data_IF_066688665405
#
_entry.id   IF_066688665405
#
_cell.length_a   1.000
_cell.length_b   1.000
_cell.length_c   1.000
_cell.angle_alpha   90.00
_cell.angle_beta   90.00
_cell.angle_gamma   90.00
#
_symmetry.space_group_name_H-M   'P 1'
#
loop_
_entity.id
_entity.type
_entity.pdbx_description
1 polymer ?
#
# COMPACT_ATOMS: atom_id res chain seq x y z
N UNK A 1 10.68 -5.28 -31.43
CA UNK A 1 11.33 -5.53 -29.76
C UNK A 1 12.56 -6.41 -29.87
N UNK A 2 13.89 -5.97 -29.66
CA UNK A 2 15.12 -6.91 -29.95
C UNK A 2 14.48 -7.46 -28.56
N UNK A 3 15.59 -8.89 -28.57
CA UNK A 3 15.47 -10.42 -27.80
C UNK A 3 16.54 -9.31 -26.56
N UNK A 4 17.52 -8.94 -26.80
CA UNK A 4 18.04 -8.31 -25.14
C UNK A 4 16.96 -7.14 -24.23
N UNK A 5 15.88 -6.84 -24.98
CA UNK A 5 15.37 -6.07 -24.36
C UNK A 5 14.24 -6.60 -23.87
N UNK A 6 13.71 -7.76 -24.28
CA UNK A 6 13.14 -8.68 -23.31
C UNK A 6 13.64 -9.34 -21.92
N UNK A 7 14.91 -9.68 -22.30
CA UNK A 7 16.05 -10.26 -21.38
C UNK A 7 16.03 -9.39 -20.58
N UNK A 8 16.55 -7.71 -20.72
CA UNK A 8 16.37 -7.09 -19.67
C UNK A 8 15.25 -6.53 -18.79
N UNK A 9 14.01 -6.49 -19.16
CA UNK A 9 12.79 -6.42 -18.81
C UNK A 9 12.39 -7.51 -17.54
N UNK A 10 13.09 -8.52 -18.33
CA UNK A 10 12.25 -9.91 -17.52
C UNK A 10 13.03 -9.55 -16.33
N UNK A 11 14.31 -9.62 -16.34
CA UNK A 11 15.42 -9.18 -15.09
C UNK A 11 14.72 -8.25 -14.07
N UNK A 12 14.67 -6.81 -14.64
CA UNK A 12 13.93 -5.27 -13.78
C UNK A 12 12.58 -6.16 -12.97
N UNK A 13 11.71 -6.74 -13.52
CA UNK A 13 10.52 -7.67 -12.80
C UNK A 13 10.72 -8.39 -12.05
N UNK A 14 11.84 -9.45 -12.25
CA UNK A 14 12.01 -10.28 -10.91
C UNK A 14 12.64 -9.87 -10.05
N UNK A 15 13.56 -8.64 -10.28
CA UNK A 15 14.11 -7.98 -9.16
C UNK A 15 13.02 -7.33 -8.30
N UNK A 16 12.02 -6.56 -9.02
CA UNK A 16 10.90 -5.57 -8.10
C UNK A 16 10.10 -6.88 -7.56
N UNK A 17 9.71 -7.66 -7.95
CA UNK A 17 8.88 -8.81 -7.83
C UNK A 17 9.34 -9.38 -6.49
N UNK A 18 10.88 -9.99 -6.38
CA UNK A 18 11.64 -10.02 -4.97
C UNK A 18 11.19 -9.02 -4.39
N UNK A 19 12.34 -7.86 -3.97
CA UNK A 19 11.93 -6.95 -3.70
C UNK A 19 10.48 -6.29 -3.01
N UNK A 20 9.89 -6.34 -3.59
CA UNK A 20 8.53 -6.66 -3.03
C UNK A 20 7.81 -6.97 -2.30
N UNK A 21 8.38 -8.28 -2.75
CA UNK A 21 7.93 -9.69 -1.34
C UNK A 21 9.03 -9.47 0.09
N UNK A 22 10.06 -9.37 -0.06
CA UNK A 22 10.96 -9.52 1.01
C UNK A 22 10.81 -7.99 1.97
N UNK A 23 10.48 -6.87 1.11
CA UNK A 23 10.14 -5.31 2.38
C UNK A 23 9.05 -5.51 2.53
N UNK A 24 7.85 -6.39 2.16
CA UNK A 24 6.60 -6.97 2.88
C UNK A 24 6.75 -7.50 4.02
N UNK A 25 7.90 -8.78 4.08
CA UNK A 25 8.29 -9.62 4.87
C UNK A 25 9.17 -9.54 5.98
N UNK A 26 10.06 -8.83 5.65
CA UNK A 26 11.13 -7.90 6.79
C UNK A 26 11.83 -6.77 6.81
N UNK A 27 10.97 -5.79 5.81
CA UNK A 27 10.98 -4.28 6.00
C UNK A 27 12.56 -4.12 5.45
N UNK A 28 12.30 -2.93 4.57
CA UNK A 28 13.53 -1.92 3.67
C UNK A 28 14.89 -2.38 4.65
N UNK A 29 14.75 -1.92 5.46
CA UNK A 29 16.41 -1.64 6.48
C UNK A 29 17.09 -2.89 6.69
N UNK A 30 16.13 -4.45 6.64
CA UNK A 30 16.71 -5.70 6.96
C UNK A 30 17.64 -5.55 5.83
N UNK A 31 16.93 -5.39 4.37
CA UNK A 31 17.02 -6.24 3.35
C UNK A 31 18.81 -5.75 2.51
N UNK A 32 19.53 -6.92 2.14
CA UNK A 32 20.79 -6.05 1.27
C UNK A 32 20.47 -6.61 -0.34
N UNK A 33 21.23 -5.99 -0.89
CA UNK A 33 21.02 -6.23 -2.25
C UNK A 33 21.63 -7.94 -2.72
N UNK A 34 22.54 -8.61 -2.05
CA UNK A 34 22.49 -9.98 -2.40
C UNK A 34 21.37 -10.69 -2.00
N UNK A 35 20.59 -10.60 -0.76
CA UNK A 35 19.13 -11.04 -0.24
C UNK A 35 18.10 -11.17 -1.66
N UNK A 36 18.09 -9.84 -1.77
CA UNK A 36 17.03 -9.67 -3.41
C UNK A 36 17.74 -10.60 -4.77
N UNK A 37 18.98 -10.41 -5.00
CA UNK A 37 19.54 -11.01 -6.17
C UNK A 37 19.18 -12.24 -5.83
N UNK A 38 19.71 -13.09 -4.78
CA UNK A 38 19.26 -14.56 -4.35
C UNK A 38 18.12 -14.99 -4.90
N UNK A 39 16.79 -14.37 -3.94
CA UNK A 39 15.56 -14.58 -4.05
C UNK A 39 15.49 -14.87 -5.52
N UNK A 40 15.83 -13.51 -5.87
CA UNK A 40 15.28 -13.13 -7.76
C UNK A 40 16.04 -14.11 -8.49
N UNK A 41 16.64 -14.93 -8.27
CA UNK A 41 17.80 -16.11 -8.90
C UNK A 41 18.71 -14.90 -10.49
N UNK A 42 18.90 -13.94 -9.84
CA UNK A 42 20.17 -13.15 -10.81
C UNK A 42 21.17 -12.43 -10.26
N UNK A 43 22.50 -12.25 -10.81
CA UNK A 43 23.26 -11.57 -10.40
C UNK A 43 23.37 -10.50 -9.33
N UNK A 44 24.35 -10.37 -8.44
CA UNK A 44 23.58 -8.94 -7.67
C UNK A 44 24.14 -7.59 -8.43
N UNK A 45 25.54 -7.43 -9.18
CA UNK A 45 25.78 -6.53 -10.28
C UNK A 45 24.58 -6.19 -10.83
N UNK A 46 23.80 -7.00 -11.59
CA UNK A 46 22.53 -6.24 -12.21
C UNK A 46 21.36 -5.15 -11.51
N UNK A 47 21.76 -5.42 -10.19
CA UNK A 47 21.15 -4.16 -9.24
C UNK A 47 21.41 -2.97 -9.36
N UNK A 48 22.88 -2.88 -9.35
CA UNK A 48 23.50 -1.87 -10.06
C UNK A 48 23.30 -1.01 -11.55
N UNK A 49 23.41 -1.87 -12.28
CA UNK A 49 23.24 -1.61 -13.64
C UNK A 49 22.08 -1.29 -13.85
N UNK A 50 21.15 -1.83 -13.46
CA UNK A 50 19.60 -1.60 -14.24
C UNK A 50 18.97 -0.14 -12.71
N UNK A 51 19.46 -0.03 -11.13
CA UNK A 51 18.69 0.40 -10.56
C UNK A 51 18.97 1.66 -10.00
N UNK A 52 20.92 1.56 -9.96
CA UNK A 52 22.04 2.56 -9.84
C UNK A 52 21.86 1.93 -8.16
N UNK A 53 21.25 0.77 -7.60
CA UNK A 53 21.91 0.13 -6.27
C UNK A 53 20.34 0.09 -5.18
N UNK A 54 20.27 -0.64 -4.74
CA UNK A 54 19.59 -0.80 -3.21
C UNK A 54 18.43 -0.02 -3.14
N UNK A 55 18.83 1.68 -3.23
CA UNK A 55 17.99 2.44 -2.95
C UNK A 55 17.15 2.80 -4.23
N UNK A 56 17.26 2.89 -5.79
CA UNK A 56 16.61 3.05 -7.06
C UNK A 56 15.75 1.70 -6.76
N UNK A 57 16.27 0.46 -6.66
CA UNK A 57 15.53 -1.19 -6.72
C UNK A 57 14.14 -0.38 -5.65
N UNK A 58 14.92 0.02 -4.97
CA UNK A 58 13.39 0.23 -3.32
C UNK A 58 12.59 0.88 -3.86
N UNK A 59 12.88 2.16 -4.59
CA UNK A 59 11.53 3.60 -5.29
C UNK A 59 11.13 2.64 -6.15
N UNK A 60 11.77 1.62 -7.47
CA UNK A 60 11.24 1.07 -8.29
C UNK A 60 10.09 0.18 -7.56
N UNK A 61 10.37 -0.57 -6.22
CA UNK A 61 9.40 -1.75 -6.03
C UNK A 61 8.66 -0.87 -5.36
N UNK A 62 8.54 0.47 -4.32
CA UNK A 62 7.57 1.34 -3.92
C UNK A 62 6.29 1.54 -5.10
N UNK A 63 7.07 2.14 -5.95
CA UNK A 63 6.30 2.49 -7.19
C UNK A 63 5.02 1.42 -7.80
N UNK A 64 5.53 0.03 -7.96
CA UNK A 64 5.44 -0.76 -8.43
C UNK A 64 4.11 -1.07 -7.49
N UNK A 65 4.48 -1.19 -6.32
CA UNK A 65 3.28 -1.69 -5.18
C UNK A 65 1.98 -0.82 -5.12
N UNK A 66 2.52 0.74 -5.56
CA UNK A 66 1.09 1.50 -5.42
C UNK A 66 0.39 1.59 -6.86
N UNK A 67 1.06 1.11 -7.77
CA UNK A 67 0.70 0.92 -9.42
C UNK A 67 -0.23 -0.66 -9.28
N UNK A 68 0.37 -1.55 -8.56
CA UNK A 68 -0.79 -2.24 -8.72
C UNK A 68 -1.54 -2.65 -7.34
N UNK A 69 -1.79 -1.43 -6.73
CA UNK A 69 -2.81 -1.27 -4.92
C UNK A 69 -3.92 -0.91 -6.16
N UNK A 70 -3.42 0.48 -6.80
CA UNK A 70 -4.44 1.37 -7.81
C UNK A 70 -5.33 0.91 -8.92
N UNK A 71 -4.16 -0.43 -9.64
CA UNK A 71 -4.99 -0.96 -10.29
C UNK A 71 -6.12 -2.36 -9.73
N UNK A 72 -6.14 -2.68 -8.88
CA UNK A 72 -7.00 -4.00 -7.70
C UNK A 72 -7.68 -3.22 -7.86
N UNK A 73 -7.54 -2.10 -6.73
CA UNK A 73 -8.91 -1.17 -6.19
C UNK A 73 -9.97 -1.20 -7.50
N UNK A 74 -9.23 -0.34 -8.79
CA UNK A 74 -10.18 -0.11 -10.44
C UNK A 74 -10.46 -1.79 -10.48
N UNK A 75 -9.91 -2.52 -11.05
CA UNK A 75 -10.70 -3.99 -11.22
C UNK A 75 -12.29 -4.17 -10.20
N UNK A 76 -11.86 -3.85 -9.08
CA UNK A 76 -13.37 -4.30 -7.89
C UNK A 76 -13.73 -3.20 -7.71
N UNK A 77 -13.93 -1.89 -8.74
CA UNK A 77 -14.89 -0.44 -8.91
C UNK A 77 -14.72 -0.03 -7.48
N UNK A 78 -13.84 0.10 -7.04
CA UNK A 78 -13.86 0.48 -5.62
C UNK A 78 -12.80 1.81 -6.11
N UNK A 79 -13.75 2.63 -5.55
CA UNK A 79 -13.34 4.42 -5.37
C UNK A 79 -13.18 5.25 -4.09
N UNK A 80 -13.26 6.37 -4.28
CA UNK A 80 -12.80 6.94 -3.07
C UNK A 80 -14.01 7.39 -2.57
N UNK A 81 -15.29 7.02 -2.57
CA UNK A 81 -16.76 7.57 -2.59
C UNK A 81 -16.96 6.37 -1.95
N UNK A 82 -16.77 4.73 -2.74
CA UNK A 82 -17.16 3.59 -2.33
C UNK A 82 -16.27 2.64 -2.23
N UNK A 83 -15.39 2.56 -0.59
CA UNK A 83 -14.37 1.83 -0.21
C UNK A 83 -15.00 0.41 -0.41
N UNK A 84 -16.06 -0.36 -0.80
CA UNK A 84 -16.28 -2.08 -1.13
C UNK A 84 -16.79 -2.47 0.29
N UNK A 85 -16.71 -3.68 0.70
CA UNK A 85 -17.53 -4.62 1.31
C UNK A 85 -16.43 -5.29 2.04
N UNK A 86 -15.08 -4.80 1.88
CA UNK A 86 -13.98 -5.68 2.08
C UNK A 86 -13.01 -4.91 2.23
N UNK A 87 -11.88 -4.85 3.74
CA UNK A 87 -10.79 -4.65 3.77
C UNK A 87 -9.71 -3.85 2.35
N UNK A 88 -9.46 -2.97 2.62
CA UNK A 88 -8.49 -2.33 1.23
C UNK A 88 -6.72 -3.33 1.38
N UNK A 89 -6.98 -3.73 2.58
CA UNK A 89 -5.58 -4.68 3.26
C UNK A 89 -5.72 -6.00 2.40
N UNK A 90 -6.96 -6.69 2.63
CA UNK A 90 -7.06 -8.34 1.95
C UNK A 90 -6.59 -8.25 0.26
N UNK A 91 -7.08 -6.92 -0.13
CA UNK A 91 -7.21 -7.04 -1.60
C UNK A 91 -5.35 -6.71 -2.10
N UNK A 92 -4.61 -6.32 -1.35
CA UNK A 92 -3.31 -5.96 -1.82
C UNK A 92 -2.21 -5.64 -0.01
N UNK A 93 -2.60 -6.99 0.03
CA UNK A 93 -1.58 -6.90 1.41
C UNK A 93 -0.15 -6.77 1.70
N UNK A 94 0.58 -6.64 0.63
CA UNK A 94 1.97 -6.71 0.19
C UNK A 94 2.51 -5.23 0.02
N UNK A 95 1.15 -4.49 0.03
CA UNK A 95 1.63 -2.77 -0.43
C UNK A 95 1.26 -2.10 0.92
N UNK A 96 0.32 -2.58 1.84
CA UNK A 96 -0.32 -1.97 3.10
C UNK A 96 1.16 -2.56 4.22
N UNK A 97 1.32 -3.93 4.19
CA UNK A 97 2.61 -4.32 4.46
C UNK A 97 3.68 -3.54 4.69
N UNK A 98 4.50 -3.48 3.35
CA UNK A 98 5.62 -2.58 3.15
C UNK A 98 5.11 -1.16 3.18
N UNK A 99 4.79 -0.76 2.88
CA UNK A 99 3.84 1.00 3.48
C UNK A 99 4.48 0.95 5.31
N UNK A 100 3.91 -0.10 5.99
CA UNK A 100 3.80 0.04 7.80
C UNK A 100 5.10 -0.26 7.56
N UNK A 101 5.92 -1.30 6.89
CA UNK A 101 7.19 -1.58 7.82
C UNK A 101 8.29 -0.40 7.32
N UNK A 102 8.02 0.60 5.99
CA UNK A 102 8.92 1.67 5.70
C UNK A 102 8.42 2.90 6.65
N UNK A 103 7.11 2.65 7.30
CA UNK A 103 7.05 4.15 8.51
C UNK A 103 8.04 3.40 9.79
N UNK A 104 8.06 2.40 10.12
CA UNK A 104 8.36 2.00 11.50
C UNK A 104 9.98 1.63 11.02
N UNK A 105 10.42 1.07 9.76
CA UNK A 105 12.04 1.61 9.76
C UNK A 105 12.74 2.76 9.31
N UNK A 106 12.01 3.81 9.56
CA UNK A 106 11.97 5.14 9.04
C UNK A 106 12.23 6.07 7.99
N UNK A 107 11.77 5.20 6.94
CA UNK A 107 11.97 4.86 5.71
C UNK A 107 10.86 5.97 4.84
N UNK A 108 10.47 7.13 5.46
CA UNK A 108 9.23 7.65 4.72
C UNK A 108 10.35 8.42 3.04
N UNK A 109 10.91 8.97 3.06
CA UNK A 109 11.14 8.98 1.33
C UNK A 109 10.56 7.48 0.92
N UNK A 110 10.45 6.19 1.10
CA UNK A 110 9.89 5.21 0.51
C UNK A 110 8.03 5.68 0.30
N UNK A 111 7.63 5.91 1.59
CA UNK A 111 6.70 5.73 1.63
C UNK A 111 6.18 7.61 0.84
N UNK A 112 6.68 8.43 0.55
CA UNK A 112 6.30 9.67 -0.29
C UNK A 112 6.63 9.24 -1.94
N UNK A 113 7.05 7.77 -2.38
CA UNK A 113 7.08 7.76 -3.99
C UNK A 113 5.48 7.52 -4.27
N UNK A 114 4.91 6.96 -3.58
CA UNK A 114 3.23 6.82 -3.90
C UNK A 114 2.99 8.14 -4.17
N UNK A 115 3.33 8.75 -3.58
CA UNK A 115 2.61 10.96 -3.49
C UNK A 115 3.37 10.82 -4.45
N UNK A 116 4.53 11.02 -4.79
CA UNK A 116 5.35 11.83 -6.18
C UNK A 116 5.08 11.56 -7.42
N UNK A 117 4.18 9.96 -7.54
CA UNK A 117 4.25 9.19 -8.75
C UNK A 117 2.65 9.90 -8.68
N UNK A 118 1.51 9.70 -8.11
CA UNK A 118 0.03 10.42 -8.52
C UNK A 118 -0.42 9.28 -7.99
N UNK A 119 0.03 8.15 -7.33
CA UNK A 119 -0.37 6.96 -7.00
C UNK A 119 -0.55 6.39 -5.50
N UNK A 120 -0.96 7.56 -5.04
CA UNK A 120 -1.71 7.36 -3.26
C UNK A 120 -3.10 7.72 -3.45
N UNK A 121 -3.96 6.41 -3.12
CA UNK A 121 -5.58 6.81 -3.14
C UNK A 121 -6.07 7.41 -2.03
N UNK A 122 -5.32 7.79 -0.66
CA UNK A 122 -5.80 8.67 0.42
C UNK A 122 -5.64 10.25 -0.54
N UNK A 123 -4.77 10.27 -1.27
CA UNK A 123 -4.98 11.98 -1.85
C UNK A 123 -5.46 12.03 -2.78
N UNK A 124 -6.31 11.50 -3.72
CA UNK A 124 -7.26 11.22 -4.58
C UNK A 124 -8.77 11.24 -3.91
N UNK A 125 -8.84 10.88 -2.51
CA UNK A 125 -9.97 10.39 -2.29
C UNK A 125 -9.93 11.69 -1.60
N UNK A 126 -9.05 12.18 -0.96
CA UNK A 126 -9.07 13.73 -0.41
C UNK A 126 -8.94 15.27 -1.66
N UNK A 127 -9.24 14.71 -2.69
CA UNK A 127 -9.24 15.44 -3.92
C UNK A 127 -10.48 15.21 -4.39
N UNK A 128 -11.07 13.93 -4.54
CA UNK A 128 -12.33 13.94 -4.66
C UNK A 128 -13.25 14.66 -4.12
N UNK A 129 -13.31 13.99 -2.52
CA UNK A 129 -14.06 14.93 -1.57
C UNK A 129 -13.94 16.43 -1.43
N UNK A 130 -13.10 17.10 -1.63
CA UNK A 130 -12.59 18.35 -2.05
C UNK A 130 -13.54 19.12 -3.14
N UNK A 131 -13.45 18.28 -4.17
CA UNK A 131 -14.14 18.48 -5.63
C UNK A 131 -15.91 18.65 -5.47
N UNK A 132 -16.25 16.89 -4.91
CA UNK A 132 -17.79 17.50 -4.58
C UNK A 132 -18.34 18.03 -3.71
N UNK A 133 -17.37 18.26 -2.84
CA UNK A 133 -18.49 20.02 -1.78
C UNK A 133 -17.87 21.13 -2.38
N UNK A 134 -17.43 21.13 -3.68
CA UNK A 134 -16.77 22.71 -4.42
C UNK A 134 -16.55 23.08 -3.11
N UNK A 135 -15.21 22.68 -2.52
CA UNK A 135 -14.22 23.45 -2.27
C UNK A 135 -12.96 23.56 -2.60
N UNK A 136 -11.93 24.67 -3.14
CA UNK A 136 -11.02 25.27 -3.58
C UNK A 136 -9.65 24.52 -2.74
N UNK A 137 -9.77 24.50 -0.95
CA UNK A 137 -8.90 23.54 -0.42
C UNK A 137 -9.43 22.23 0.42
N UNK A 138 -8.82 21.05 0.88
CA UNK A 138 -9.43 19.84 1.53
C UNK A 138 -9.39 20.96 3.03
N UNK A 139 -10.78 20.43 3.68
CA UNK A 139 -11.02 20.68 5.14
C UNK A 139 -10.22 19.90 6.30
N UNK A 140 -10.28 20.53 7.27
CA UNK A 140 -9.91 19.99 8.37
C UNK A 140 -10.48 18.50 8.64
N UNK A 141 -11.97 18.44 8.42
CA UNK A 141 -12.68 17.14 8.54
C UNK A 141 -12.65 16.56 7.64
N UNK A 142 -12.53 16.38 6.46
CA UNK A 142 -11.87 15.58 4.96
C UNK A 142 -10.69 15.07 5.42
N UNK A 143 -9.64 16.14 5.75
CA UNK A 143 -8.81 15.31 6.14
C UNK A 143 -8.72 14.38 7.84
N UNK A 144 -9.32 14.84 8.58
CA UNK A 144 -9.49 14.07 9.59
C UNK A 144 -10.43 12.62 9.58
N UNK A 145 -11.33 12.37 8.51
CA UNK A 145 -11.91 11.42 7.76
C UNK A 145 -10.87 10.63 6.96
N UNK A 146 -10.62 10.77 6.29
CA UNK A 146 -9.39 10.08 5.59
C UNK A 146 -8.23 9.69 6.48
N UNK A 147 -7.88 10.53 7.68
CA UNK A 147 -6.70 9.57 8.61
C UNK A 147 -7.46 8.50 9.39
N UNK A 148 -8.80 8.72 9.89
CA UNK A 148 -9.06 8.00 10.41
C UNK A 148 -9.87 6.51 9.76
N UNK A 149 -10.04 6.48 8.61
CA UNK A 149 -9.95 5.31 7.62
C UNK A 149 -8.72 4.58 7.28
N UNK A 150 -7.31 5.57 7.08
CA UNK A 150 -6.10 5.21 6.76
C UNK A 150 -5.84 4.16 8.01
N UNK A 151 -5.88 4.74 9.27
CA UNK A 151 -5.82 4.08 10.57
C UNK A 151 -6.38 3.25 10.80
N UNK A 152 -7.47 2.87 10.70
CA UNK A 152 -8.30 1.53 11.20
C UNK A 152 -7.70 0.23 10.26
N UNK A 153 -7.68 0.95 8.43
CA UNK A 153 -7.04 -0.13 7.23
C UNK A 153 -5.54 -0.81 7.54
N UNK A 154 -4.86 0.16 8.07
CA UNK A 154 -3.42 0.33 8.11
C UNK A 154 -2.86 -0.65 9.59
N UNK A 155 -3.70 -0.04 10.46
CA UNK A 155 -4.36 -0.67 11.94
C UNK A 155 -4.52 -2.43 11.75
N UNK A 156 -5.84 -2.63 10.97
CA UNK A 156 -6.05 -4.21 10.40
C UNK A 156 -4.94 -5.13 10.10
N UNK A 157 -4.50 -5.04 9.00
CA UNK A 157 -3.05 -5.12 8.15
C UNK A 157 -1.83 -5.33 9.00
N UNK A 158 -1.65 -4.58 10.32
CA UNK A 158 -0.66 -5.06 11.51
C UNK A 158 -1.08 -5.74 12.33
N UNK A 159 -1.81 -5.61 12.51
CA UNK A 159 -2.57 -6.10 14.33
C UNK A 159 -3.73 -7.23 13.90
N UNK A 160 -4.19 -7.75 13.03
CA UNK A 160 -5.03 -8.61 12.90
C UNK A 160 -5.23 -9.99 13.38
N UNK A 161 -3.56 -10.52 13.30
CA UNK A 161 -3.27 -12.23 14.00
C UNK A 161 -3.16 -11.32 15.45
N UNK A 162 -2.65 -10.70 15.95
CA UNK A 162 -2.46 -10.27 17.09
C UNK A 162 -4.19 -10.12 18.18
N UNK A 163 -4.77 -9.45 17.45
CA UNK A 163 -6.02 -8.95 18.01
C UNK A 163 -6.57 -9.98 17.54
N UNK A 164 -6.65 -11.38 16.95
CA UNK A 164 -7.32 -12.29 16.93
C UNK A 164 -6.63 -13.09 18.44
N UNK A 165 -5.14 -13.43 18.50
CA UNK A 165 -5.07 -14.36 19.61
C UNK A 165 -5.01 -13.50 20.53
N UNK A 166 -5.13 -12.47 20.76
CA UNK A 166 -5.30 -11.65 22.65
C UNK A 166 -6.58 -11.50 22.60
N UNK A 167 -7.02 -11.68 21.91
CA UNK A 167 -9.29 -11.78 22.35
C UNK A 167 -9.85 -13.10 21.91
N UNK A 168 -9.28 -13.99 21.51
CA UNK A 168 -9.14 -15.53 21.50
C UNK A 168 -10.76 -15.56 20.61
N UNK A 169 -10.47 -14.52 19.31
CA UNK A 169 -11.32 -14.36 18.33
C UNK A 169 -12.14 -15.69 17.35
N UNK A 170 -13.29 -15.59 17.70
CA UNK A 170 -13.94 -17.01 16.94
C UNK A 170 -14.31 -16.57 15.83
N UNK A 171 -15.22 -17.17 14.74
CA UNK A 171 -15.09 -17.31 13.34
C UNK A 171 -16.81 -16.27 13.54
N UNK A 172 -17.21 -16.28 15.02
CA UNK A 172 -18.88 -15.15 15.08
C UNK A 172 -17.95 -13.90 15.49
N UNK A 173 -17.12 -13.83 16.03
CA UNK A 173 -16.46 -12.41 17.00
C UNK A 173 -15.79 -11.67 15.23
N UNK A 174 -15.05 -12.81 14.85
CA UNK A 174 -14.63 -11.70 13.47
C UNK A 174 -15.06 -11.59 12.72
N UNK A 175 -16.19 -12.40 11.86
CA UNK A 175 -17.93 -11.43 11.74
C UNK A 175 -18.00 -10.07 12.40
N UNK A 176 -18.53 -9.89 13.48
CA UNK A 176 -18.97 -8.75 14.47
C UNK A 176 -18.19 -7.72 14.00
N UNK A 177 -16.51 -8.26 14.29
CA UNK A 177 -15.48 -6.91 14.14
C UNK A 177 -15.32 -6.69 13.50
N UNK A 178 -15.85 -7.49 12.05
CA UNK A 178 -15.56 -6.38 11.04
C UNK A 178 -16.83 -5.41 10.26
N UNK A 179 -18.14 -5.84 11.11
CA UNK A 179 -19.48 -5.05 10.94
C UNK A 179 -18.88 -4.02 11.47
N UNK A 180 -18.14 -3.64 12.58
CA UNK A 180 -17.66 -2.71 13.54
C UNK A 180 -16.43 -1.23 12.56
N UNK A 181 -15.86 -2.85 12.13
CA UNK A 181 -14.47 -2.07 11.14
C UNK A 181 -14.65 -1.30 10.00
N UNK A 182 -16.36 -1.74 9.37
CA UNK A 182 -16.58 -0.88 7.85
C UNK A 182 -17.56 0.39 8.71
N UNK A 183 -18.36 0.06 9.73
CA UNK A 183 -18.84 1.35 10.13
C UNK A 183 -17.66 2.52 10.39
N UNK A 184 -17.00 2.05 11.55
CA UNK A 184 -15.69 3.55 11.74
C UNK A 184 -14.93 3.91 10.55
N UNK A 185 -14.58 3.21 9.77
CA UNK A 185 -13.60 3.18 8.18
C UNK A 185 -14.63 4.10 7.50
N UNK A 186 -15.54 4.06 7.67
CA UNK A 186 -16.90 4.79 6.66
C UNK A 186 -17.02 5.88 7.47
N UNK A 187 -17.44 6.20 8.25
CA UNK A 187 -18.33 6.74 9.09
C UNK A 187 -17.78 8.19 8.71
N UNK A 188 -16.34 9.15 9.09
CA UNK A 188 -15.85 9.81 9.09
C UNK A 188 -16.29 10.75 7.35
N UNK A 189 -16.28 9.51 6.24
CA UNK A 189 -16.51 9.95 4.99
C UNK A 189 -17.96 10.29 4.81
N UNK A 190 -18.65 9.45 5.33
CA UNK A 190 -20.11 9.67 4.90
C UNK A 190 -20.65 10.65 6.04
N UNK A 191 -19.97 11.00 7.22
CA UNK A 191 -20.42 12.62 7.51
C UNK A 191 -19.92 13.61 6.76
N UNK A 192 -18.93 13.52 5.83
CA UNK A 192 -18.36 14.85 5.42
C UNK A 192 -19.43 14.73 4.14
N UNK A 193 -19.69 13.39 3.46
CA UNK A 193 -20.56 13.33 2.06
C UNK A 193 -21.87 14.02 2.45
N UNK A 194 -22.65 13.78 3.95
CA UNK A 194 -23.92 14.20 4.33
C UNK A 194 -24.00 15.79 4.59
N UNK A 195 -23.27 16.13 4.70
CA UNK A 195 -23.21 17.71 4.84
C UNK A 195 -23.21 18.17 3.42
#
# INVERSE_FOLDING_TARGET
MSEKNIGRKNVEKRLIDSAAFLVSSVGPNQLTIRDIAYHAGVNHAQIHHYFGGKKGLLIATYKQLAFEHVQQLERRNISPTNLGDEPLSSITDDYFKAIIRAVLDDQMYLVRVQIDSGLSMSRETLNQLTKLKNQNKPTSEMKSAIAIAMVVEFGLSAMEEYINEVLEMTAKDKKVFMEYFYEVREHGINKVLSK
#
